data_IF_427609591983
#
_entry.id   IF_427609591983
#
_cell.length_a   1.000
_cell.length_b   1.000
_cell.length_c   1.000
_cell.angle_alpha   90.00
_cell.angle_beta   90.00
_cell.angle_gamma   90.00
#
_symmetry.space_group_name_H-M   'P 1'
#
loop_
_entity.id
_entity.type
_entity.pdbx_description
1 polymer ?
#
# COMPACT_ATOMS: atom_id res chain seq x y z
N UNK A 1 -9.32 5.98 4.73
CA UNK A 1 -8.30 4.51 5.52
C UNK A 1 -8.47 3.67 4.16
N UNK A 2 -7.66 3.37 4.36
CA UNK A 2 -7.36 1.58 3.03
C UNK A 2 -6.72 0.29 3.45
N UNK A 3 -7.23 -0.93 3.48
CA UNK A 3 -6.78 -2.10 3.49
C UNK A 3 -6.21 -2.73 2.50
N UNK A 4 -4.49 -3.25 2.12
CA UNK A 4 -4.01 -3.84 1.23
C UNK A 4 -3.74 -3.01 -0.06
N UNK A 5 -4.47 -3.42 -0.95
CA UNK A 5 -4.46 -2.97 -2.40
C UNK A 5 -5.58 -1.63 -2.11
N UNK A 6 -6.52 -1.44 -1.45
CA UNK A 6 -7.30 -0.05 -1.08
C UNK A 6 -6.21 1.05 -0.56
N UNK A 7 -5.46 0.55 0.36
CA UNK A 7 -4.48 1.77 1.26
C UNK A 7 -3.21 1.94 -0.10
N UNK A 8 -3.01 0.87 -0.74
CA UNK A 8 -1.79 1.43 -1.97
C UNK A 8 -2.65 2.27 -3.25
N UNK A 9 -3.65 1.98 -3.26
CA UNK A 9 -4.75 2.64 -4.35
C UNK A 9 -4.92 4.65 -3.73
N UNK A 10 -5.09 4.63 -2.29
CA UNK A 10 -5.48 5.70 -1.69
C UNK A 10 -3.97 6.57 -1.61
N UNK A 11 -3.50 6.04 -1.26
CA UNK A 11 -1.83 6.49 -1.15
C UNK A 11 -1.64 7.06 -2.78
N UNK A 12 -1.22 6.24 -3.63
CA UNK A 12 -1.48 6.78 -5.38
C UNK A 12 -2.36 7.98 -5.68
N UNK A 13 -3.83 7.93 -5.39
CA UNK A 13 -4.65 8.48 -5.27
C UNK A 13 -4.09 10.20 -4.87
N UNK A 14 -3.76 10.11 -3.36
CA UNK A 14 -3.32 11.14 -2.47
C UNK A 14 -2.20 12.12 -3.52
N UNK A 15 -1.18 10.93 -3.53
CA UNK A 15 0.08 11.38 -4.19
C UNK A 15 -0.34 12.31 -5.38
N UNK A 16 -1.27 11.80 -6.67
CA UNK A 16 -1.49 12.09 -7.77
C UNK A 16 -2.70 13.29 -7.56
N UNK A 17 -3.18 13.58 -6.67
CA UNK A 17 -4.15 14.61 -6.83
C UNK A 17 -3.94 15.69 -5.94
N UNK A 18 -3.01 15.24 -4.92
CA UNK A 18 -2.83 16.41 -4.12
C UNK A 18 -4.05 16.53 -3.09
N UNK A 19 -5.17 16.11 -2.80
CA UNK A 19 -6.42 16.65 -2.22
C UNK A 19 -6.14 17.63 -1.02
N UNK A 20 -6.26 18.56 -0.79
CA UNK A 20 -5.99 19.27 0.53
C UNK A 20 -7.02 19.28 1.27
N UNK A 21 -7.81 18.40 1.00
CA UNK A 21 -9.13 18.42 2.45
C UNK A 21 -8.48 16.92 3.22
N UNK A 22 -7.88 16.01 2.55
CA UNK A 22 -7.35 14.74 3.01
C UNK A 22 -6.43 15.35 4.11
N UNK A 23 -6.68 15.44 5.25
CA UNK A 23 -5.62 16.00 6.78
C UNK A 23 -4.95 14.83 6.84
N UNK A 24 -5.64 13.35 7.22
CA UNK A 24 -5.06 11.97 7.63
C UNK A 24 -5.46 11.06 6.72
N UNK A 25 -4.35 9.96 6.65
CA UNK A 25 -4.83 8.71 5.93
C UNK A 25 -4.37 7.50 6.92
N UNK A 26 -5.04 6.08 7.11
CA UNK A 26 -4.73 5.08 7.57
C UNK A 26 -4.46 4.22 6.25
N UNK A 27 -3.06 3.04 6.56
CA UNK A 27 -3.38 2.37 5.13
C UNK A 27 -3.03 1.29 6.63
N UNK A 28 -3.80 -0.50 6.02
CA UNK A 28 -3.42 -1.28 7.24
C UNK A 28 -3.09 -2.27 5.81
N UNK A 29 -1.64 -2.66 6.51
CA UNK A 29 -1.14 -4.29 5.10
C UNK A 29 -1.43 -3.58 3.95
N UNK A 30 -0.95 -2.69 3.49
CA UNK A 30 -0.81 -1.97 2.17
C UNK A 30 0.34 -2.10 1.94
N UNK A 31 0.85 -2.59 0.46
CA UNK A 31 2.00 -2.68 -0.24
C UNK A 31 2.68 -1.80 -0.72
N UNK A 32 3.69 -1.66 -1.09
CA UNK A 32 4.90 -0.35 -1.42
C UNK A 32 4.73 -0.34 -3.16
N UNK A 33 4.74 -1.66 -3.25
CA UNK A 33 5.22 -2.15 -4.38
C UNK A 33 4.20 -2.66 -5.20
N UNK A 34 3.22 -2.29 -6.46
CA UNK A 34 2.61 -3.44 -7.20
C UNK A 34 2.96 -4.64 -8.00
N UNK A 35 4.26 -4.30 -8.55
CA UNK A 35 5.09 -5.14 -9.27
C UNK A 35 5.10 -6.70 -8.55
N UNK A 36 5.30 -6.38 -7.06
CA UNK A 36 5.45 -6.94 -6.40
C UNK A 36 3.78 -8.58 -6.46
N UNK A 37 3.32 -7.37 -5.94
CA UNK A 37 1.90 -8.43 -6.17
C UNK A 37 1.33 -9.03 -7.06
N UNK A 38 2.12 -8.23 -8.56
CA UNK A 38 1.41 -8.81 -9.37
C UNK A 38 2.32 -9.99 -9.81
N UNK A 39 3.92 -10.27 -9.29
CA UNK A 39 4.62 -11.08 -9.41
C UNK A 39 4.06 -12.05 -8.82
N UNK A 40 3.59 -12.01 -7.69
CA UNK A 40 2.88 -13.01 -6.58
C UNK A 40 1.53 -13.66 -7.30
N UNK A 41 0.63 -12.87 -8.08
CA UNK A 41 -0.47 -13.44 -8.59
C UNK A 41 0.01 -14.37 -10.35
N UNK A 42 1.19 -14.18 -10.79
CA UNK A 42 1.39 -14.64 -11.96
C UNK A 42 2.06 -16.19 -11.17
N UNK A 43 3.23 -15.80 -9.98
CA UNK A 43 2.72 -17.47 -9.35
C UNK A 43 2.09 -17.98 -8.62
N UNK A 44 0.93 -17.75 -8.38
CA UNK A 44 -0.39 -18.13 -8.03
C UNK A 44 -0.65 -19.24 -9.36
N UNK A 45 -1.05 -18.20 -10.00
CA UNK A 45 -2.37 -18.60 -10.94
C UNK A 45 -1.47 -19.33 -12.01
N UNK A 46 -0.24 -19.34 -12.11
CA UNK A 46 1.06 -20.58 -12.74
C UNK A 46 0.85 -19.59 -14.43
N UNK A 47 0.83 -18.40 -15.15
CA UNK A 47 0.73 -17.71 -15.81
C UNK A 47 2.66 -17.99 -16.43
N UNK A 48 2.14 -18.48 -17.81
CA UNK A 48 3.27 -18.07 -18.72
C UNK A 48 4.07 -16.79 -19.17
N UNK A 49 5.36 -17.11 -19.05
CA UNK A 49 5.81 -15.43 -19.35
C UNK A 49 5.32 -14.77 -20.98
N UNK A 50 4.64 -15.19 -21.60
CA UNK A 50 3.79 -14.89 -22.60
C UNK A 50 2.43 -14.02 -22.19
N UNK A 51 1.58 -14.82 -20.90
CA UNK A 51 0.78 -13.80 -20.61
C UNK A 51 0.85 -12.76 -19.96
N UNK A 52 1.68 -13.05 -19.27
CA UNK A 52 2.86 -11.99 -18.50
C UNK A 52 3.49 -10.81 -18.92
N UNK A 53 3.94 -10.95 -20.05
CA UNK A 53 4.33 -9.81 -21.03
C UNK A 53 2.94 -9.41 -21.81
N UNK A 54 1.39 -9.94 -22.21
CA UNK A 54 0.74 -9.44 -22.25
C UNK A 54 -0.34 -8.85 -21.34
N UNK A 55 -0.10 -9.12 -20.09
CA UNK A 55 -0.79 -8.29 -19.37
C UNK A 55 -0.11 -6.57 -18.96
N UNK A 56 1.34 -6.42 -18.68
CA UNK A 56 2.16 -5.39 -19.15
C UNK A 56 1.64 -4.77 -20.62
N UNK A 57 2.35 -5.64 -21.41
CA UNK A 57 1.19 -4.27 -22.33
C UNK A 57 0.13 -3.85 -22.61
N UNK A 58 -1.13 -4.47 -21.94
CA UNK A 58 -2.24 -3.96 -21.91
C UNK A 58 -2.38 -2.70 -20.84
N UNK A 59 -1.45 -3.02 -19.56
CA UNK A 59 -1.19 -1.75 -18.52
C UNK A 59 -1.03 -0.63 -19.59
N UNK A 60 0.16 -0.67 -20.23
CA UNK A 60 0.63 0.46 -21.16
C UNK A 60 -0.07 0.78 -22.12
N UNK A 61 -1.28 -0.04 -23.16
CA UNK A 61 -1.81 0.25 -23.72
C UNK A 61 -2.89 0.79 -23.19
N UNK A 62 -3.68 0.90 -21.90
CA UNK A 62 -4.37 1.17 -21.15
C UNK A 62 -4.15 2.73 -20.43
N UNK A 63 -3.40 2.17 -19.46
CA UNK A 63 -2.79 3.68 -19.17
C UNK A 63 -1.80 4.26 -19.33
N UNK A 64 -0.69 4.11 -20.20
CA UNK A 64 0.48 4.73 -20.34
C UNK A 64 1.07 4.43 -19.24
N UNK A 65 1.43 3.79 -18.61
CA UNK A 65 1.78 3.41 -17.10
C UNK A 65 2.82 2.46 -17.21
N UNK A 66 3.66 2.02 -16.71
CA UNK A 66 4.51 0.95 -16.22
C UNK A 66 4.38 0.48 -14.67
N UNK A 67 4.30 -0.77 -14.78
CA UNK A 67 3.85 -1.44 -13.36
C UNK A 67 4.96 -1.19 -12.37
N UNK A 68 5.83 -0.69 -12.41
CA UNK A 68 7.08 -0.63 -11.95
C UNK A 68 6.95 0.89 -10.95
N UNK A 69 6.38 1.89 -11.92
CA UNK A 69 6.20 3.03 -11.86
C UNK A 69 4.70 3.21 -10.80
N UNK A 70 3.96 2.23 -10.21
CA UNK A 70 3.20 2.29 -8.74
C UNK A 70 4.15 1.80 -8.16
N UNK A 71 5.33 2.27 -7.50
CA UNK A 71 6.03 1.90 -6.44
C UNK A 71 6.14 3.47 -5.85
N UNK A 72 5.92 3.05 -4.33
CA UNK A 72 5.64 4.26 -3.51
C UNK A 72 6.94 4.87 -3.34
N UNK A 73 8.32 4.54 -3.72
CA UNK A 73 9.19 5.18 -4.05
C UNK A 73 9.39 6.51 -4.67
N UNK A 74 8.37 6.41 -5.62
CA UNK A 74 8.19 7.47 -6.54
C UNK A 74 7.04 8.51 -6.62
N UNK A 75 6.32 8.56 -5.46
CA UNK A 75 5.49 9.29 -5.26
C UNK A 75 4.63 9.66 -4.20
N UNK A 76 5.23 8.87 -2.75
CA UNK A 76 4.94 8.75 -1.24
C UNK A 76 5.80 9.84 -0.78
N UNK A 77 6.91 10.47 -1.11
CA UNK A 77 7.60 11.51 -0.63
C UNK A 77 6.46 12.74 -0.89
N UNK A 78 5.89 13.03 -2.16
CA UNK A 78 5.04 14.32 -2.29
C UNK A 78 3.57 14.42 -1.20
N UNK A 79 3.01 13.28 -0.37
CA UNK A 79 2.59 13.40 0.15
C UNK A 79 2.82 14.61 1.45
N UNK A 80 1.96 14.96 2.18
CA UNK A 80 1.40 15.95 3.32
C UNK A 80 0.99 16.05 4.28
N UNK A 81 0.30 15.06 3.99
CA UNK A 81 -1.46 14.66 4.49
C UNK A 81 -0.77 13.68 5.84
N UNK A 82 -1.06 13.80 6.91
CA UNK A 82 -0.56 12.89 8.52
C UNK A 82 -0.56 11.18 7.55
N UNK A 83 0.41 10.39 8.14
CA UNK A 83 -0.29 8.71 7.84
C UNK A 83 0.27 7.86 9.33
N UNK A 84 -0.87 7.18 9.47
CA UNK A 84 -0.81 6.32 10.27
C UNK A 84 -0.81 4.79 8.96
N UNK A 85 0.17 4.17 9.24
CA UNK A 85 0.95 2.95 8.76
C UNK A 85 0.48 1.50 9.98
N UNK A 86 -0.44 0.80 10.00
CA UNK A 86 -0.90 -0.65 10.83
C UNK A 86 0.23 -1.71 9.95
N UNK A 87 1.00 -2.63 10.38
CA UNK A 87 1.34 -3.78 9.74
C UNK A 87 1.49 -4.75 10.58
N UNK A 88 0.89 -6.03 10.33
CA UNK A 88 1.31 -7.44 11.25
C UNK A 88 2.64 -8.33 10.85
N UNK A 89 3.76 -8.15 11.86
CA UNK A 89 4.82 -9.08 11.25
C UNK A 89 5.00 -10.57 10.70
N UNK A 90 3.62 -11.07 11.44
CA UNK A 90 3.03 -12.32 10.90
C UNK A 90 1.95 -12.40 9.62
N UNK A 91 2.48 -10.94 9.23
CA UNK A 91 1.30 -10.98 7.49
C UNK A 91 2.79 -11.80 6.26
N UNK A 92 0.97 -12.65 5.65
CA UNK A 92 2.36 -13.61 4.66
C UNK A 92 1.60 -13.25 3.54
N UNK A 93 0.81 -12.26 3.42
CA UNK A 93 -0.05 -12.11 2.01
C UNK A 93 1.15 -10.83 1.60
N UNK A 94 1.29 -9.91 2.26
CA UNK A 94 1.74 -8.39 2.27
C UNK A 94 2.81 -8.44 3.22
N UNK A 95 4.12 -8.97 2.76
CA UNK A 95 5.22 -8.55 4.01
C UNK A 95 5.32 -7.10 4.59
N UNK A 96 5.42 -7.37 6.43
CA UNK A 96 5.96 -5.73 6.93
C UNK A 96 6.98 -5.18 6.32
N UNK A 97 8.14 -5.55 5.58
CA UNK A 97 8.66 -4.65 4.90
C UNK A 97 8.16 -3.50 3.54
N UNK A 98 7.09 -3.61 3.08
CA UNK A 98 6.13 -3.13 2.17
C UNK A 98 5.84 -1.98 3.28
N UNK A 99 5.49 -1.84 4.25
CA UNK A 99 4.76 -0.62 5.28
C UNK A 99 6.00 0.00 5.66
N UNK A 100 7.35 -0.62 6.04
CA UNK A 100 8.70 -0.15 6.25
C UNK A 100 9.05 0.74 4.92
N UNK A 101 8.77 0.28 3.82
CA UNK A 101 9.28 1.25 2.34
C UNK A 101 8.62 2.21 2.37
N UNK A 102 7.05 2.23 2.69
CA UNK A 102 5.78 3.30 2.13
C UNK A 102 6.45 4.05 3.76
N UNK A 103 6.55 3.75 4.56
CA UNK A 103 7.25 4.54 6.08
C UNK A 103 8.16 5.89 5.66
N UNK A 104 9.55 4.98 4.83
CA UNK A 104 10.73 5.56 4.39
C UNK A 104 10.53 6.98 3.63
N UNK A 105 9.53 6.29 2.58
CA UNK A 105 9.41 7.61 1.45
C UNK A 105 8.19 8.57 1.98
N UNK A 106 7.10 7.92 2.68
CA UNK A 106 6.04 9.18 3.12
C UNK A 106 6.53 9.56 4.41
N UNK A 107 7.03 10.71 4.73
CA UNK A 107 7.80 11.72 5.74
C UNK A 107 7.10 12.30 6.86
N UNK A 108 5.60 12.35 6.82
CA UNK A 108 4.60 12.75 7.58
C UNK A 108 3.72 11.25 7.62
N UNK A 109 4.53 9.84 7.60
CA UNK A 109 3.90 8.70 8.38
C UNK A 109 4.58 8.38 9.24
N UNK A 110 3.42 7.13 10.31
CA UNK A 110 4.43 6.70 11.39
C UNK A 110 3.99 5.54 11.33
N UNK A 111 4.83 4.13 11.29
CA UNK A 111 4.38 2.87 11.62
C UNK A 111 4.17 2.36 12.88
N UNK A 112 3.25 1.70 13.16
CA UNK A 112 2.85 0.49 14.22
C UNK A 112 2.60 -0.67 13.89
N UNK A 113 3.88 -1.25 14.25
CA UNK A 113 3.48 -2.94 14.32
C UNK A 113 2.93 -3.57 15.60
N UNK A 114 2.07 -4.51 14.50
CA UNK A 114 1.25 -5.61 15.79
C UNK A 114 1.87 -7.13 15.17
N UNK A 115 2.02 -7.94 15.70
CA UNK A 115 1.69 -9.29 16.00
C UNK A 115 0.96 -10.39 16.12
N UNK A 116 0.69 -11.05 15.61
CA UNK A 116 -0.47 -12.46 15.53
C UNK A 116 -1.62 -12.06 15.14
N UNK A 117 -1.75 -11.06 14.06
CA UNK A 117 -3.09 -10.54 14.08
C UNK A 117 -3.27 -11.32 12.10
N UNK A 118 -2.09 -11.22 11.16
CA UNK A 118 -1.91 -11.57 9.58
C UNK A 118 -2.38 -10.34 8.80
N UNK A 119 -2.54 -10.74 7.97
CA UNK A 119 -3.34 -9.67 6.79
C UNK A 119 -4.72 -8.82 7.18
N UNK A 120 -5.81 -9.40 8.43
CA UNK A 120 -6.78 -8.79 8.24
C UNK A 120 -6.68 -7.63 9.07
N UNK A 121 -6.07 -7.60 10.41
CA UNK A 121 -5.55 -6.33 11.46
C UNK A 121 -6.64 -6.47 11.87
N UNK A 122 -8.04 -7.36 11.66
CA UNK A 122 -9.09 -7.12 12.53
C UNK A 122 -8.88 -7.50 13.77
N UNK A 123 -8.67 -6.08 14.77
CA UNK A 123 -8.31 -5.96 16.33
C UNK A 123 -9.10 -5.07 17.14
N UNK A 124 -9.49 -5.65 18.38
CA UNK A 124 -10.20 -4.09 19.03
C UNK A 124 -8.59 -3.05 19.28
N UNK A 125 -7.60 -3.54 19.38
CA UNK A 125 -6.79 -2.51 19.40
C UNK A 125 -5.92 -1.76 18.49
N UNK A 126 -6.23 -2.27 17.10
CA UNK A 126 -6.19 -1.78 16.02
C UNK A 126 -7.31 -0.86 15.71
N UNK A 127 -8.59 -0.59 15.68
CA UNK A 127 -9.32 0.01 16.04
C UNK A 127 -9.15 1.15 16.55
N UNK A 128 -9.23 0.72 18.28
CA UNK A 128 -8.41 2.05 18.43
C UNK A 128 -7.52 3.05 18.50
N UNK A 129 -6.36 2.18 18.07
CA UNK A 129 -5.58 3.16 17.17
C UNK A 129 -5.66 4.27 16.14
N UNK A 130 -6.72 3.48 15.10
CA UNK A 130 -7.16 4.27 14.16
C UNK A 130 -8.08 5.26 14.84
N UNK A 131 -8.84 5.28 15.59
CA UNK A 131 -9.50 6.45 16.11
C UNK A 131 -9.28 7.58 16.81
N UNK A 132 -7.89 6.70 18.26
CA UNK A 132 -7.21 8.31 18.08
C UNK A 132 -6.45 8.55 17.73
N UNK A 133 -5.75 7.94 16.57
CA UNK A 133 -5.10 9.03 15.39
C UNK A 133 -6.09 10.30 14.41
N UNK A 134 -7.03 9.19 14.51
CA UNK A 134 -7.91 9.93 13.88
C UNK A 134 -8.63 11.08 13.98
N UNK A 135 -8.69 11.69 15.61
CA UNK A 135 -9.61 12.06 16.38
C UNK A 135 -8.57 13.43 17.44
N UNK A 136 -7.72 12.58 17.24
CA UNK A 136 -6.55 13.80 17.60
C UNK A 136 -6.02 14.84 17.14
#
# INVERSE_FOLDING_TARGET
IGHSIGGKASLYYQATYNNPTVEKMVLLGAPSDYAIIFKNYVGLLRLSSRMEQLIHQHYWDRFQIKVAEFSAQYYAHSITAKGLLLHDLDDTVVLHDESQKINHYWKASVLETTQGLGHSLQNKIVYKKIVDFLFQ
#
